data_IF_627499296757
#
_entry.id   IF_627499296757
#
_cell.length_a   1.000
_cell.length_b   1.000
_cell.length_c   1.000
_cell.angle_alpha   90.00
_cell.angle_beta   90.00
_cell.angle_gamma   90.00
#
_symmetry.space_group_name_H-M   'P 1'
#
loop_
_entity.id
_entity.type
_entity.pdbx_description
1 polymer ?
#
# COMPACT_ATOMS: atom_id res chain seq x y z
N UNK A 1 57.54 45.72 56.56
CA UNK A 1 56.83 45.09 55.11
C UNK A 1 55.52 44.13 55.40
N UNK A 2 54.35 45.56 55.83
CA UNK A 2 52.92 44.87 55.52
C UNK A 2 51.94 46.10 55.31
N UNK A 3 51.30 46.52 54.10
CA UNK A 3 50.66 47.58 53.92
C UNK A 3 49.23 47.08 54.48
N UNK A 4 48.61 48.22 55.10
CA UNK A 4 47.26 48.26 55.38
C UNK A 4 46.73 49.94 54.84
N UNK A 5 46.28 50.09 53.70
CA UNK A 5 45.74 51.55 52.98
C UNK A 5 44.04 51.81 53.96
N UNK A 6 44.22 52.94 54.12
CA UNK A 6 42.46 53.64 54.28
C UNK A 6 42.15 54.29 53.47
N UNK A 7 40.78 54.22 53.02
CA UNK A 7 39.93 55.09 53.14
C UNK A 7 38.95 55.12 51.87
N UNK A 8 37.24 54.83 52.54
CA UNK A 8 36.73 54.99 51.72
C UNK A 8 35.94 56.67 51.28
N UNK A 9 35.53 56.72 50.52
CA UNK A 9 34.14 57.78 50.65
C UNK A 9 33.38 57.97 49.13
N UNK A 10 31.77 57.30 49.52
CA UNK A 10 31.32 57.45 48.32
C UNK A 10 31.02 59.05 47.44
N UNK A 11 30.43 59.43 46.87
CA UNK A 11 29.18 59.45 46.45
C UNK A 11 28.36 59.56 45.32
N UNK A 12 26.86 59.35 45.14
CA UNK A 12 26.04 58.82 44.30
C UNK A 12 26.20 59.26 43.13
N UNK A 13 25.41 59.06 41.86
CA UNK A 13 24.15 59.56 40.63
C UNK A 13 25.29 59.44 39.85
N UNK A 14 24.40 58.87 38.19
CA UNK A 14 22.86 58.66 38.22
C UNK A 14 22.32 57.55 36.83
N UNK A 15 21.66 57.35 37.33
CA UNK A 15 20.77 56.16 36.30
C UNK A 15 20.08 56.45 35.25
N UNK A 16 20.09 56.30 34.55
CA UNK A 16 19.77 55.96 33.06
C UNK A 16 20.04 54.30 31.80
N UNK A 17 19.59 53.40 32.83
CA UNK A 17 19.54 52.42 31.60
C UNK A 17 17.76 52.34 30.88
N UNK A 18 17.82 52.46 29.81
CA UNK A 18 17.27 52.54 28.56
C UNK A 18 17.00 50.64 27.89
N UNK A 19 16.88 49.97 28.75
CA UNK A 19 16.49 48.75 28.72
C UNK A 19 15.55 48.43 27.39
N UNK A 20 15.63 49.07 26.07
CA UNK A 20 14.74 48.69 25.20
C UNK A 20 14.34 46.68 25.21
N UNK A 21 12.93 46.66 25.37
CA UNK A 21 12.50 45.31 25.42
C UNK A 21 12.15 45.24 24.49
N UNK A 22 13.15 44.52 22.77
CA UNK A 22 12.73 44.04 21.77
C UNK A 22 11.50 43.29 22.43
N UNK A 23 10.60 43.45 22.46
CA UNK A 23 9.25 41.81 22.24
C UNK A 23 9.30 41.38 20.53
N UNK A 24 10.69 40.41 20.75
CA UNK A 24 10.77 39.21 19.55
C UNK A 24 9.33 38.66 19.77
N UNK A 25 8.60 38.67 18.79
CA UNK A 25 7.64 37.78 17.99
C UNK A 25 7.40 36.62 18.07
N UNK A 26 7.09 36.10 18.91
CA UNK A 26 6.98 34.27 18.96
C UNK A 26 6.69 34.37 17.26
N UNK A 27 7.24 33.70 16.78
CA UNK A 27 6.78 33.24 15.16
C UNK A 27 6.14 32.21 15.59
N UNK A 28 5.21 31.72 15.30
CA UNK A 28 4.75 30.70 15.68
C UNK A 28 5.29 29.02 14.48
N UNK A 29 6.05 28.57 15.01
CA UNK A 29 6.95 27.48 14.34
C UNK A 29 6.09 26.73 13.38
N UNK A 30 5.97 27.34 12.40
CA UNK A 30 5.55 26.31 11.36
C UNK A 30 5.47 25.13 11.93
N UNK A 31 4.71 23.83 11.93
CA UNK A 31 4.89 22.56 12.20
C UNK A 31 5.26 21.54 11.10
N UNK A 32 6.55 21.26 11.05
CA UNK A 32 6.76 20.36 9.98
C UNK A 32 5.70 19.28 9.47
N UNK A 33 5.35 19.52 7.90
CA UNK A 33 4.10 19.31 7.65
C UNK A 33 3.96 17.72 7.94
N UNK A 34 2.76 17.39 8.08
CA UNK A 34 2.48 15.46 8.16
C UNK A 34 3.41 14.56 6.75
N UNK A 35 3.99 13.91 7.03
CA UNK A 35 4.55 13.47 5.87
C UNK A 35 3.85 11.91 5.95
N UNK A 36 3.06 11.78 4.30
CA UNK A 36 2.33 10.36 4.28
C UNK A 36 3.37 10.03 3.26
N UNK A 37 4.20 8.70 3.45
CA UNK A 37 4.67 7.76 2.32
C UNK A 37 3.64 6.70 2.02
N UNK A 38 4.04 6.44 0.30
CA UNK A 38 2.13 5.77 0.01
C UNK A 38 3.40 5.04 -1.22
N UNK A 39 3.20 3.45 -0.15
CA UNK A 39 4.68 2.68 -1.14
C UNK A 39 3.09 1.68 -2.05
N UNK A 40 3.23 1.23 -3.52
CA UNK A 40 2.33 0.47 -4.05
C UNK A 40 3.35 -0.04 -4.87
N UNK A 41 3.31 -1.53 -5.29
CA UNK A 41 3.88 -2.40 -6.29
C UNK A 41 3.96 -2.43 -7.62
N UNK A 42 2.65 -1.59 -7.99
CA UNK A 42 2.09 -1.18 -9.51
C UNK A 42 2.44 0.21 -10.29
N UNK A 43 2.73 -0.27 -11.38
CA UNK A 43 2.73 1.27 -12.43
C UNK A 43 1.84 2.13 -12.07
N UNK A 44 2.42 3.29 -12.17
CA UNK A 44 1.62 4.85 -12.11
C UNK A 44 0.29 4.52 -13.18
N UNK A 45 0.54 4.36 -13.96
CA UNK A 45 -0.53 4.22 -15.21
C UNK A 45 -1.08 3.14 -15.27
N UNK A 46 -2.07 2.71 -13.66
CA UNK A 46 -2.93 1.92 -13.23
C UNK A 46 -3.85 2.28 -12.47
N UNK A 47 -4.83 1.72 -12.47
CA UNK A 47 -6.43 2.45 -11.19
C UNK A 47 -5.41 2.72 -10.10
N UNK A 48 -4.89 1.90 -9.25
CA UNK A 48 -4.29 1.90 -7.99
C UNK A 48 -3.07 3.45 -8.12
N UNK A 49 -2.53 2.86 -9.07
CA UNK A 49 -1.30 4.74 -9.62
C UNK A 49 -1.46 5.40 -9.59
N UNK A 50 -3.45 6.00 -10.40
CA UNK A 50 -3.73 6.84 -10.66
C UNK A 50 -4.36 7.43 -9.43
N UNK A 51 -4.90 6.57 -8.43
CA UNK A 51 -5.39 6.59 -7.15
C UNK A 51 -4.33 6.98 -6.42
N UNK A 52 -3.06 6.68 -6.07
CA UNK A 52 -2.41 7.22 -4.86
C UNK A 52 -1.78 8.62 -5.53
N UNK A 53 -1.80 8.70 -6.79
CA UNK A 53 -1.64 10.39 -7.18
C UNK A 53 -2.88 11.10 -6.91
N UNK A 54 -3.81 10.54 -7.25
CA UNK A 54 -5.09 11.51 -6.40
C UNK A 54 -5.31 11.95 -5.42
N UNK A 55 -4.63 10.92 -4.82
CA UNK A 55 -4.65 11.05 -2.97
C UNK A 55 -3.87 11.86 -2.84
N UNK A 56 -2.61 12.06 -3.51
CA UNK A 56 -1.24 13.63 -3.28
C UNK A 56 -2.15 14.55 -3.30
N UNK A 57 -2.43 15.07 -4.75
CA UNK A 57 -3.31 15.74 -5.15
C UNK A 57 -4.39 16.77 -4.33
N UNK A 58 -5.55 15.73 -3.58
CA UNK A 58 -6.26 16.24 -2.87
C UNK A 58 -5.70 16.44 -1.21
N UNK A 59 -5.01 15.64 -0.94
CA UNK A 59 -4.16 15.83 0.61
C UNK A 59 -3.75 16.90 0.64
N UNK A 60 -2.45 17.57 0.09
CA UNK A 60 -2.38 18.58 -0.34
C UNK A 60 -2.85 19.73 -0.36
N UNK A 61 -4.16 19.86 -1.68
CA UNK A 61 -4.81 20.85 -1.82
C UNK A 61 -5.70 21.25 -0.57
N UNK A 62 -5.99 20.09 0.04
CA UNK A 62 -7.04 20.18 1.33
C UNK A 62 -6.35 20.67 2.06
N UNK A 63 -4.90 20.45 2.85
CA UNK A 63 -4.08 20.81 3.84
C UNK A 63 -2.82 21.44 3.35
N UNK A 64 -2.54 22.53 2.64
CA UNK A 64 -1.76 22.96 2.01
C UNK A 64 -0.65 23.42 3.32
N UNK A 65 0.60 23.36 3.25
CA UNK A 65 1.73 23.21 3.97
C UNK A 65 1.48 22.05 5.48
N UNK A 66 0.66 21.61 5.27
CA UNK A 66 0.09 20.63 6.29
C UNK A 66 0.41 19.13 6.20
N UNK A 67 0.00 18.85 4.88
CA UNK A 67 0.20 17.68 4.34
C UNK A 67 1.19 17.74 3.81
N UNK A 68 1.45 16.18 3.44
CA UNK A 68 3.10 16.08 2.32
C UNK A 68 2.65 14.46 1.58
N UNK A 69 2.59 14.20 0.60
CA UNK A 69 2.19 12.71 0.67
C UNK A 69 3.48 12.28 -0.88
N UNK A 70 4.22 11.75 -0.32
CA UNK A 70 5.29 11.21 -0.98
C UNK A 70 4.86 9.75 -1.73
N UNK A 71 4.31 9.40 -2.87
CA UNK A 71 4.16 8.39 -3.60
C UNK A 71 5.38 7.23 -4.23
N UNK A 72 5.43 5.85 -4.04
CA UNK A 72 6.31 5.40 -4.74
C UNK A 72 6.09 3.88 -5.01
N UNK A 73 6.35 4.14 -6.54
CA UNK A 73 5.66 3.25 -7.17
C UNK A 73 6.26 1.97 -7.23
N UNK A 74 6.06 0.75 -8.47
CA UNK A 74 7.15 -0.23 -8.98
C UNK A 74 7.51 -0.76 -7.68
N UNK A 75 7.53 -0.60 -6.17
CA UNK A 75 8.11 -1.11 -5.15
C UNK A 75 9.22 -0.93 -4.92
N UNK A 76 9.51 0.70 -5.46
CA UNK A 76 10.55 1.29 -5.61
C UNK A 76 10.78 1.08 -3.88
N UNK A 77 9.83 1.14 -3.13
CA UNK A 77 10.05 1.66 -1.35
C UNK A 77 9.91 0.38 -0.73
N UNK A 78 8.64 -0.10 -0.70
CA UNK A 78 8.57 -1.28 -0.72
C UNK A 78 7.79 -2.22 -1.42
N UNK A 79 7.96 -3.43 -1.48
CA UNK A 79 7.62 -4.90 -2.18
C UNK A 79 6.68 -5.44 -1.72
N UNK A 80 6.01 -6.41 -2.31
CA UNK A 80 5.24 -8.11 -1.76
C UNK A 80 6.67 -8.53 -0.88
N UNK A 81 5.95 -9.04 0.27
CA UNK A 81 6.43 -9.54 1.79
C UNK A 81 6.73 -8.70 2.22
N UNK A 82 7.30 -7.55 1.97
CA UNK A 82 7.87 -6.09 3.16
C UNK A 82 6.99 -5.30 3.43
N UNK A 83 5.92 -4.97 2.46
CA UNK A 83 5.56 -3.27 2.51
C UNK A 83 4.48 -3.72 4.07
N UNK A 84 3.95 -4.79 4.51
CA UNK A 84 2.93 -4.77 5.80
C UNK A 84 3.72 -4.45 7.19
N UNK A 85 4.89 -5.17 7.04
CA UNK A 85 5.94 -5.11 8.30
C UNK A 85 6.30 -3.58 8.03
N UNK A 86 6.88 -2.83 6.94
CA UNK A 86 7.32 -1.88 6.67
C UNK A 86 6.29 -0.45 7.77
N UNK A 87 4.98 -0.75 7.27
CA UNK A 87 3.57 -0.04 7.77
C UNK A 87 3.51 -0.36 9.44
N UNK A 88 3.81 -1.44 9.80
CA UNK A 88 3.35 -1.82 11.01
C UNK A 88 4.57 -0.92 12.27
N UNK A 89 5.78 -0.99 11.43
CA UNK A 89 6.88 -0.52 11.62
C UNK A 89 7.11 0.79 11.83
N UNK A 90 6.07 1.90 10.98
CA UNK A 90 5.96 3.06 10.72
C UNK A 90 6.93 3.59 9.53
N UNK A 91 7.32 2.74 9.01
CA UNK A 91 8.92 2.87 7.78
C UNK A 91 8.05 3.81 6.29
N UNK A 92 6.34 3.10 6.24
CA UNK A 92 5.35 3.66 5.52
C UNK A 92 4.11 4.45 6.30
N UNK A 93 3.46 5.43 5.79
CA UNK A 93 2.36 5.86 6.19
C UNK A 93 1.26 4.69 5.73
N UNK A 94 1.45 4.61 4.54
CA UNK A 94 -0.62 4.00 3.77
C UNK A 94 0.19 2.74 2.46
N UNK A 95 -0.48 1.59 2.29
CA UNK A 95 -0.46 0.77 1.40
C UNK A 95 -1.68 0.55 1.15
N UNK A 96 -1.72 -0.34 -0.54
CA UNK A 96 -2.46 -0.88 -1.06
C UNK A 96 -2.82 -2.40 -1.44
N UNK A 97 -2.19 -3.37 -0.64
CA UNK A 97 -1.99 -4.38 -1.20
C UNK A 97 -3.34 -5.00 -1.61
N UNK A 98 -3.15 -6.29 -2.21
CA UNK A 98 -4.58 -6.86 -2.93
C UNK A 98 -5.17 -7.64 -1.59
N UNK A 99 -6.14 -8.02 -1.46
CA UNK A 99 -7.24 -8.45 -0.53
C UNK A 99 -6.43 -10.15 -0.66
N UNK A 100 -5.70 -10.73 -1.41
CA UNK A 100 -4.95 -12.16 -1.09
C UNK A 100 -3.77 -12.01 -0.42
N UNK A 101 -2.92 -10.75 -0.11
CA UNK A 101 -1.67 -10.39 0.65
C UNK A 101 -2.36 -10.14 2.52
N UNK A 102 -3.61 -10.79 3.01
CA UNK A 102 -3.77 -10.26 4.18
C UNK A 102 -3.77 -12.32 4.84
N UNK A 103 -3.51 -13.00 4.71
CA UNK A 103 -3.34 -14.39 5.31
C UNK A 103 -2.75 -14.54 6.49
N UNK A 104 -1.76 -13.83 6.75
CA UNK A 104 -1.01 -14.00 8.13
C UNK A 104 -1.61 -12.72 9.37
N UNK A 105 -2.35 -11.97 8.73
CA UNK A 105 -3.47 -11.51 9.50
C UNK A 105 -4.98 -11.41 9.82
N UNK A 106 -5.49 -12.23 8.46
CA UNK A 106 -6.92 -12.52 9.12
C UNK A 106 -7.08 -13.43 8.11
N UNK A 107 -8.38 -14.46 7.89
CA UNK A 107 -8.59 -14.96 7.56
C UNK A 107 -10.10 -15.12 6.10
N UNK A 108 -10.59 -14.19 6.98
CA UNK A 108 -12.18 -13.29 6.83
C UNK A 108 -12.23 -12.69 5.29
N UNK A 109 -10.69 -12.32 4.80
CA UNK A 109 -10.61 -11.43 3.40
C UNK A 109 -10.14 -12.49 2.60
N UNK A 110 -10.09 -13.59 2.55
CA UNK A 110 -9.54 -14.76 1.65
C UNK A 110 -10.54 -15.07 1.16
N UNK A 111 -12.38 -14.08 1.31
CA UNK A 111 -13.26 -14.54 0.68
C UNK A 111 -13.23 -13.38 -0.74
N UNK A 112 -12.28 -13.01 -0.70
CA UNK A 112 -12.31 -12.55 -2.51
C UNK A 112 -11.56 -13.40 -3.47
N UNK A 113 -10.93 -14.35 -2.92
CA UNK A 113 -10.11 -15.05 -3.43
C UNK A 113 -10.74 -16.18 -4.02
N UNK A 114 -11.85 -16.90 -3.50
CA UNK A 114 -12.81 -17.76 -3.83
C UNK A 114 -12.99 -17.57 -5.66
N UNK A 115 -12.78 -18.59 -6.30
CA UNK A 115 -12.90 -18.65 -7.34
C UNK A 115 -14.48 -18.73 -7.83
N UNK A 116 -14.60 -17.93 -9.10
CA UNK A 116 -16.13 -17.33 -9.72
C UNK A 116 -17.23 -16.82 -8.12
N UNK A 117 -16.88 -16.42 -7.03
CA UNK A 117 -17.79 -16.10 -6.03
C UNK A 117 -18.65 -15.01 -6.56
N UNK A 118 -17.54 -13.80 -7.14
CA UNK A 118 -18.17 -12.35 -7.75
C UNK A 118 -18.46 -12.99 -9.35
N UNK A 119 -20.02 -12.64 -9.72
CA UNK A 119 -20.15 -12.66 -11.45
C UNK A 119 -19.83 -11.22 -11.88
N UNK A 120 -19.51 -10.19 -11.28
CA UNK A 120 -18.66 -9.17 -12.31
C UNK A 120 -18.59 -7.92 -10.85
N UNK A 121 -18.24 -7.17 -11.07
CA UNK A 121 -17.09 -6.19 -10.39
C UNK A 121 -18.82 -5.21 -10.00
N UNK A 122 -20.23 -4.85 -10.33
CA UNK A 122 -21.29 -4.91 -9.51
C UNK A 122 -21.38 -5.30 -8.49
N UNK A 123 -21.19 -6.98 -8.34
CA UNK A 123 -21.30 -7.51 -7.38
C UNK A 123 -20.44 -7.35 -6.11
N UNK A 124 -19.24 -7.10 -6.45
CA UNK A 124 -17.79 -6.79 -5.62
C UNK A 124 -18.32 -5.48 -4.76
N UNK A 125 -18.22 -4.68 -5.46
CA UNK A 125 -19.09 -3.25 -5.44
C UNK A 125 -20.35 -3.46 -4.14
N UNK A 126 -21.25 -3.92 -4.27
CA UNK A 126 -22.64 -4.09 -3.59
C UNK A 126 -22.08 -4.91 -2.05
N UNK A 127 -21.10 -5.91 -2.53
CA UNK A 127 -20.58 -6.12 -1.37
C UNK A 127 -19.58 -5.81 -0.20
N UNK A 128 -18.63 -4.76 -0.70
CA UNK A 128 -17.85 -4.23 -0.35
C UNK A 128 -18.77 -3.01 0.70
N UNK A 129 -20.05 -2.54 0.03
CA UNK A 129 -20.53 -1.50 0.29
C UNK A 129 -21.49 -1.56 1.24
N UNK A 130 -21.73 -3.27 1.62
CA UNK A 130 -22.65 -3.57 2.63
C UNK A 130 -21.92 -4.09 3.98
N UNK A 131 -22.90 -3.76 5.33
CA UNK A 131 -22.36 -4.03 6.51
C UNK A 131 -21.03 -5.04 6.48
N UNK A 132 -21.51 -6.29 6.17
CA UNK A 132 -20.31 -7.03 6.03
C UNK A 132 -19.19 -6.79 5.16
N UNK A 133 -19.06 -6.48 4.00
CA UNK A 133 -17.96 -5.83 3.07
C UNK A 133 -17.31 -4.71 4.07
N UNK A 134 -18.15 -3.28 4.74
CA UNK A 134 -17.36 -2.46 5.31
C UNK A 134 -16.84 -2.96 7.03
N UNK A 135 -16.98 -3.75 7.48
CA UNK A 135 -17.28 -4.62 8.82
C UNK A 135 -15.08 -4.82 8.41
N UNK A 136 -15.03 -5.94 7.34
CA UNK A 136 -13.82 -6.20 7.02
C UNK A 136 -12.61 -5.08 7.01
N UNK A 137 -13.00 -3.70 6.77
CA UNK A 137 -11.70 -3.14 6.75
C UNK A 137 -11.30 -2.75 7.94
N UNK A 138 -12.30 -3.38 8.96
CA UNK A 138 -11.42 -3.13 10.64
C UNK A 138 -11.17 -4.67 11.10
N UNK A 139 -11.13 -5.46 10.63
CA UNK A 139 -11.10 -6.52 10.32
C UNK A 139 -9.64 -7.10 11.39
N UNK A 140 -8.56 -6.68 11.10
CA UNK A 140 -7.47 -6.66 11.29
C UNK A 140 -6.68 -5.51 12.72
N UNK A 141 -7.32 -4.77 12.92
CA UNK A 141 -7.06 -3.82 14.06
C UNK A 141 -6.47 -3.59 14.96
N UNK A 142 -7.07 -4.79 15.83
CA UNK A 142 -6.19 -5.37 16.89
C UNK A 142 -4.25 -6.01 16.73
N UNK A 143 -4.45 -5.99 15.25
CA UNK A 143 -3.17 -6.93 14.90
C UNK A 143 -2.24 -5.13 14.32
N UNK A 144 -2.91 -4.10 14.53
CA UNK A 144 -2.15 -2.55 14.08
C UNK A 144 -2.49 -2.30 12.93
N UNK A 145 -3.22 -3.13 11.99
CA UNK A 145 -3.61 -2.64 10.46
C UNK A 145 -5.17 -2.45 10.09
N UNK A 146 -4.93 -0.90 10.23
CA UNK A 146 -6.67 -0.22 10.05
C UNK A 146 -6.70 -0.41 8.14
N UNK A 147 -8.02 -0.92 7.55
CA UNK A 147 -8.69 -0.53 6.25
C UNK A 147 -9.00 0.41 6.37
N UNK A 148 -9.06 1.43 5.64
CA UNK A 148 -9.42 2.82 4.98
C UNK A 148 -10.99 2.52 4.19
N UNK A 149 -10.63 1.70 3.26
CA UNK A 149 -11.33 2.12 1.84
C UNK A 149 -10.82 0.71 0.86
N UNK A 150 -11.68 -0.08 0.09
CA UNK A 150 -11.78 -0.96 -0.92
C UNK A 150 -11.39 0.36 -2.26
N UNK A 151 -10.31 -0.05 -2.84
CA UNK A 151 -10.02 0.48 -4.33
C UNK A 151 -10.17 -1.06 -5.53
N UNK A 152 -10.70 -1.13 -6.52
CA UNK A 152 -10.85 -1.51 -7.07
C UNK A 152 -9.42 -1.82 -8.90
N UNK A 153 -9.53 -3.20 -8.71
CA UNK A 153 -8.38 -3.18 -10.08
C UNK A 153 -9.77 -3.56 -11.05
N UNK A 154 -10.06 -5.16 -11.29
CA UNK A 154 -10.98 -5.82 -12.09
C UNK A 154 -11.08 -7.36 -11.81
N UNK A 155 -11.57 -7.63 -12.86
CA UNK A 155 -11.42 -9.84 -12.76
C UNK A 155 -10.25 -10.48 -13.49
N UNK A 156 -9.78 -11.25 -12.80
CA UNK A 156 -8.51 -12.01 -13.20
C UNK A 156 -8.90 -12.95 -14.54
N UNK A 157 -7.95 -12.50 -15.45
CA UNK A 157 -7.74 -13.29 -16.53
C UNK A 157 -6.43 -14.61 -16.32
N UNK A 158 -6.74 -15.98 -16.77
CA UNK A 158 -5.28 -16.66 -17.29
C UNK A 158 -4.58 -16.38 -18.54
N UNK A 159 -3.26 -16.71 -17.77
CA UNK A 159 -2.18 -16.48 -18.90
C UNK A 159 -1.16 -17.60 -19.26
N UNK A 160 -0.67 -18.16 -20.73
CA UNK A 160 0.37 -19.16 -20.21
C UNK A 160 1.46 -18.98 -21.66
N UNK A 161 2.61 -18.94 -21.74
CA UNK A 161 3.50 -19.54 -22.46
C UNK A 161 3.12 -20.41 -23.73
N UNK A 162 2.02 -21.48 -23.29
CA UNK A 162 1.26 -22.40 -24.32
C UNK A 162 0.53 -22.47 -25.23
N UNK A 163 0.46 -23.24 -26.38
CA UNK A 163 -0.83 -22.62 -27.19
C UNK A 163 -2.24 -22.57 -27.15
N UNK A 164 -2.44 -23.58 -26.02
CA UNK A 164 -3.54 -24.02 -25.65
C UNK A 164 -3.92 -23.46 -24.05
N UNK A 165 -5.36 -22.58 -23.99
CA UNK A 165 -5.75 -22.39 -22.58
C UNK A 165 -7.08 -22.46 -22.76
N UNK A 166 -8.28 -23.28 -22.97
CA UNK A 166 -9.80 -23.12 -23.19
C UNK A 166 -10.35 -24.30 -22.34
N UNK A 167 -9.93 -25.16 -21.67
CA UNK A 167 -10.55 -25.81 -20.60
C UNK A 167 -9.60 -25.90 -19.51
N UNK A 168 -9.97 -26.99 -18.50
CA UNK A 168 -9.73 -26.76 -17.08
C UNK A 168 -8.34 -27.68 -17.30
N UNK A 169 -8.16 -28.72 -17.91
CA UNK A 169 -7.09 -29.65 -18.07
C UNK A 169 -6.22 -28.97 -19.12
N UNK A 170 -6.05 -28.24 -19.44
CA UNK A 170 -5.11 -27.38 -20.57
C UNK A 170 -3.87 -27.05 -19.48
N UNK A 171 -4.45 -26.77 -18.00
CA UNK A 171 -3.57 -25.86 -17.18
C UNK A 171 -2.98 -27.22 -16.24
N UNK A 172 -3.08 -28.56 -16.36
CA UNK A 172 -2.55 -29.58 -15.76
C UNK A 172 -1.21 -29.81 -15.58
N UNK A 173 -0.57 -30.01 -14.53
CA UNK A 173 1.41 -30.00 -14.56
C UNK A 173 1.92 -28.53 -14.77
N UNK A 174 1.09 -27.42 -15.35
CA UNK A 174 2.07 -26.37 -15.33
C UNK A 174 2.14 -25.42 -14.31
N UNK A 175 3.48 -24.88 -13.86
CA UNK A 175 3.60 -24.30 -12.90
C UNK A 175 2.91 -22.41 -13.23
N UNK A 176 2.41 -22.15 -12.07
CA UNK A 176 1.21 -20.94 -12.18
C UNK A 176 1.73 -20.33 -11.04
N UNK A 177 2.10 -18.55 -11.32
CA UNK A 177 2.28 -17.59 -10.56
C UNK A 177 0.69 -16.95 -9.93
N UNK A 178 1.22 -17.25 -8.33
CA UNK A 178 -0.05 -16.71 -7.90
C UNK A 178 0.35 -15.72 -6.97
N UNK A 179 -0.48 -15.15 -6.02
CA UNK A 179 -0.10 -14.03 -5.34
C UNK A 179 -0.25 -15.04 -3.85
N UNK A 180 0.56 -14.39 -2.82
CA UNK A 180 0.44 -15.08 -1.21
C UNK A 180 -0.84 -15.51 -0.74
N UNK A 181 -1.93 -16.53 -1.33
CA UNK A 181 -2.86 -16.54 -0.64
C UNK A 181 -3.06 -17.98 -0.75
N UNK A 182 -3.49 -18.77 0.12
CA UNK A 182 -3.76 -20.43 0.48
C UNK A 182 -5.04 -20.64 -0.30
N UNK A 183 -5.99 -19.69 -0.68
CA UNK A 183 -7.38 -20.28 -1.43
C UNK A 183 -6.69 -20.23 -3.47
N UNK A 184 -6.09 -19.25 -3.43
CA UNK A 184 -5.28 -19.20 -4.85
C UNK A 184 -4.37 -20.82 -4.83
N UNK A 185 -3.88 -21.12 -4.00
CA UNK A 185 -3.14 -21.95 -4.04
C UNK A 185 -3.90 -23.31 -4.51
N UNK A 186 -4.82 -23.53 -3.05
CA UNK A 186 -6.24 -24.59 -3.58
C UNK A 186 -6.78 -24.76 -5.01
N UNK A 187 -7.17 -23.21 -5.24
CA UNK A 187 -7.39 -23.45 -6.85
C UNK A 187 -6.74 -24.18 -7.82
N UNK A 188 -5.81 -23.43 -8.05
CA UNK A 188 -4.61 -24.25 -9.07
C UNK A 188 -4.78 -25.86 -8.47
N UNK A 189 -4.19 -26.08 -7.51
CA UNK A 189 -4.53 -27.69 -7.57
C UNK A 189 -5.39 -28.22 -7.32
N UNK A 190 -6.72 -27.97 -7.37
CA UNK A 190 -7.56 -28.35 -7.65
C UNK A 190 -7.57 -28.79 -9.19
N UNK A 191 -6.65 -27.71 -10.07
CA UNK A 191 -6.58 -28.15 -11.38
C UNK A 191 -5.78 -29.21 -12.31
N UNK A 192 -5.12 -29.62 -11.05
CA UNK A 192 -3.90 -30.62 -11.26
C UNK A 192 -2.68 -29.83 -11.42
N UNK A 193 -2.56 -28.18 -11.17
CA UNK A 193 -2.15 -27.21 -11.91
C UNK A 193 -0.52 -27.03 -10.48
N UNK A 194 0.40 -26.87 -10.65
CA UNK A 194 1.80 -26.58 -9.49
C UNK A 194 1.91 -24.56 -9.47
N UNK A 195 0.95 -24.25 -8.64
CA UNK A 195 0.93 -22.78 -7.65
C UNK A 195 2.23 -22.65 -7.37
N UNK A 196 3.07 -21.17 -7.60
CA UNK A 196 4.18 -20.92 -7.10
C UNK A 196 3.95 -19.19 -6.52
N UNK A 197 4.41 -18.95 -5.09
CA UNK A 197 3.76 -17.84 -4.36
C UNK A 197 4.95 -16.92 -4.48
N UNK A 198 4.29 -15.85 -4.98
CA UNK A 198 5.93 -15.13 -6.10
C UNK A 198 5.64 -13.29 -5.97
N UNK A 199 6.77 -12.63 -5.63
CA UNK A 199 6.10 -11.11 -5.47
C UNK A 199 5.80 -10.52 -6.24
N UNK A 200 5.05 -9.49 -6.62
CA UNK A 200 4.92 -9.31 -7.91
C UNK A 200 5.46 -8.75 -9.12
N UNK A 201 6.45 -7.89 -8.37
CA UNK A 201 8.24 -7.81 -9.02
C UNK A 201 8.81 -8.11 -9.99
N UNK A 202 8.82 -10.10 -9.17
CA UNK A 202 9.19 -11.36 -10.09
C UNK A 202 9.02 -11.81 -11.35
N UNK A 203 7.60 -11.52 -11.32
CA UNK A 203 6.80 -12.03 -12.30
C UNK A 203 6.98 -11.74 -13.72
N UNK A 204 7.63 -10.96 -14.36
CA UNK A 204 7.17 -10.57 -15.62
C UNK A 204 8.62 -11.43 -15.84
N UNK A 205 9.72 -11.39 -15.36
CA UNK A 205 11.47 -12.31 -15.33
C UNK A 205 10.83 -13.54 -14.91
N UNK A 206 10.31 -14.23 -14.09
CA UNK A 206 9.93 -15.83 -13.93
C UNK A 206 9.21 -16.17 -15.44
N UNK A 207 8.05 -15.32 -16.10
CA UNK A 207 7.45 -15.75 -17.16
C UNK A 207 8.39 -15.95 -17.98
N UNK A 208 9.29 -14.57 -18.39
CA UNK A 208 10.18 -15.10 -19.07
C UNK A 208 10.81 -16.06 -19.74
N UNK A 209 11.45 -16.28 -18.53
CA UNK A 209 12.77 -17.33 -18.30
C UNK A 209 12.35 -18.80 -18.20
N UNK A 210 10.39 -18.98 -18.03
CA UNK A 210 9.93 -19.80 -17.93
C UNK A 210 10.10 -20.49 -16.75
N UNK A 211 10.63 -19.94 -15.15
CA UNK A 211 10.56 -20.29 -14.22
C UNK A 211 9.16 -21.28 -13.67
N UNK A 212 7.78 -20.14 -14.28
CA UNK A 212 6.63 -20.19 -14.18
C UNK A 212 6.10 -20.39 -15.57
N UNK A 213 5.25 -21.13 -15.96
CA UNK A 213 4.54 -21.21 -17.15
C UNK A 213 3.06 -20.29 -17.86
N UNK A 214 2.95 -19.80 -16.37
CA UNK A 214 1.35 -18.83 -16.52
C UNK A 214 0.99 -18.22 -15.42
N UNK A 215 0.39 -17.36 -15.34
CA UNK A 215 -0.05 -16.47 -13.94
C UNK A 215 -1.52 -16.04 -13.90
N UNK A 216 -2.04 -15.51 -13.36
CA UNK A 216 -3.67 -14.84 -13.49
C UNK A 216 -3.35 -13.36 -13.01
N UNK A 217 -4.06 -12.55 -13.67
CA UNK A 217 -3.94 -11.24 -13.42
C UNK A 217 -5.16 -10.59 -14.30
N UNK A 218 -5.45 -8.94 -13.63
CA UNK A 218 -6.19 -7.80 -14.55
C UNK A 218 -6.29 -7.62 -15.74
N UNK A 219 -7.01 -7.39 -16.70
CA UNK A 219 -5.95 -6.59 -17.78
C UNK A 219 -4.82 -5.35 -17.53
N UNK A 220 -5.47 -4.48 -16.52
CA UNK A 220 -4.59 -3.46 -16.05
C UNK A 220 -2.82 -3.65 -15.91
N UNK A 221 -2.99 -4.88 -14.95
CA UNK A 221 -1.49 -5.27 -15.07
C UNK A 221 -0.98 -6.23 -15.72
N UNK A 222 -2.07 -7.14 -16.08
CA UNK A 222 -1.16 -7.70 -18.03
C UNK A 222 -0.67 -6.68 -18.97
N UNK A 223 -1.44 -5.90 -19.38
CA UNK A 223 -0.57 -4.36 -20.01
C UNK A 223 0.24 -3.49 -19.51
N UNK A 224 -0.15 -2.92 -18.17
CA UNK A 224 0.99 -1.98 -17.49
C UNK A 224 2.56 -2.91 -16.92
N UNK A 225 2.73 -4.07 -17.08
CA UNK A 225 3.53 -5.08 -16.48
C UNK A 225 4.40 -5.39 -17.63
N UNK A 226 3.57 -5.49 -19.31
CA UNK A 226 3.83 -6.25 -20.23
C UNK A 226 3.85 -7.74 -20.24
N UNK A 227 3.02 -8.31 -19.33
CA UNK A 227 3.14 -9.76 -19.37
C UNK A 227 2.72 -10.52 -20.97
N UNK A 228 1.84 -9.88 -21.64
CA UNK A 228 1.52 -10.15 -23.19
C UNK A 228 2.72 -10.39 -23.82
N UNK A 229 3.58 -9.35 -23.59
CA UNK A 229 5.17 -9.59 -24.46
C UNK A 229 5.97 -11.20 -23.96
N UNK A 230 5.32 -11.74 -23.12
CA UNK A 230 6.11 -13.50 -22.66
C UNK A 230 4.84 -13.95 -22.47
N UNK A 231 3.82 -14.24 -22.83
CA UNK A 231 2.44 -15.03 -22.48
C UNK A 231 1.98 -15.01 -23.90
N UNK A 232 2.27 -16.56 -24.46
CA UNK A 232 1.41 -16.30 -26.07
C UNK A 232 0.05 -16.23 -25.91
N UNK A 233 -0.39 -16.99 -24.93
CA UNK A 233 -2.04 -16.78 -24.55
C UNK A 233 -2.52 -16.59 -23.68
N UNK A 234 -3.77 -15.31 -23.52
CA UNK A 234 -4.57 -15.04 -22.78
C UNK A 234 -6.05 -15.79 -23.05
N UNK A 235 -6.09 -16.60 -21.77
CA UNK A 235 -7.76 -16.36 -21.63
C UNK A 235 -8.56 -15.51 -20.72
N UNK A 236 -9.91 -14.99 -21.68
CA UNK A 236 -10.90 -14.57 -20.21
C UNK A 236 -11.87 -15.12 -19.58
N UNK A 237 -11.38 -15.49 -18.35
CA UNK A 237 -11.77 -16.27 -17.66
C UNK A 237 -12.44 -16.08 -16.90
N UNK A 238 -12.64 -14.31 -16.23
CA UNK A 238 -13.35 -13.45 -15.16
C UNK A 238 -13.11 -14.63 -14.11
N UNK A 239 -12.35 -15.55 -13.36
CA UNK A 239 -12.54 -16.58 -12.75
C UNK A 239 -12.73 -16.42 -10.68
N UNK A 240 -11.86 -14.89 -10.85
CA UNK A 240 -12.17 -14.23 -9.52
C UNK A 240 -11.74 -12.68 -9.85
N UNK A 241 -11.61 -12.06 -8.39
CA UNK A 241 -11.12 -10.43 -8.70
C UNK A 241 -9.95 -10.53 -8.29
N UNK A 242 -9.26 -9.04 -8.32
CA UNK A 242 -8.18 -8.33 -8.03
C UNK A 242 -8.41 -6.95 -7.38
N UNK A 243 -8.60 -6.87 -5.57
CA UNK A 243 -8.87 -5.97 -5.34
C UNK A 243 -8.45 -5.29 -4.25
N UNK A 244 -7.94 -4.09 -3.72
CA UNK A 244 -7.21 -3.45 -2.84
C UNK A 244 -8.08 -2.65 -1.80
N UNK A 245 -7.09 -3.47 -1.03
CA UNK A 245 -7.67 -2.38 0.62
C UNK A 245 -6.55 -1.53 1.17
N UNK A 246 -6.96 -0.30 1.07
CA UNK A 246 -5.95 0.86 1.48
C UNK A 246 -5.61 0.44 2.95
N UNK A 247 -4.51 0.48 3.59
CA UNK A 247 -4.18 0.36 4.69
C UNK A 247 -3.38 1.28 5.76
N UNK A 248 -3.29 1.41 6.41
CA UNK A 248 -2.51 2.29 7.33
C UNK A 248 -1.93 1.30 8.48
N UNK A 249 -1.22 2.12 9.16
CA UNK A 249 -1.12 1.61 10.90
C UNK A 249 -1.85 2.80 11.78
N UNK A 250 -3.04 1.63 12.81
CA UNK A 250 -4.14 1.86 13.38
C UNK A 250 -3.77 3.05 14.21
N UNK A 251 -2.21 3.10 15.21
CA UNK A 251 -2.23 3.77 16.19
C UNK A 251 -1.39 4.96 15.92
N UNK A 252 -0.79 4.89 14.14
CA UNK A 252 -0.33 6.20 13.87
C UNK A 252 -1.52 7.10 13.43
N UNK A 253 -2.74 6.33 13.00
CA UNK A 253 -3.55 7.44 12.36
C UNK A 253 -4.57 8.05 13.47
N UNK A 254 -4.55 7.45 14.86
CA UNK A 254 -4.92 7.72 15.67
C UNK A 254 -4.70 8.90 16.21
N UNK A 255 -3.20 9.04 15.96
CA UNK A 255 -2.31 10.20 16.65
C UNK A 255 -2.13 11.03 15.71
N UNK A 256 -2.88 11.28 14.91
CA UNK A 256 -2.93 13.03 13.96
C UNK A 256 -4.21 13.37 14.19
N UNK A 257 -3.70 14.97 14.42
CA UNK A 257 -4.41 15.68 14.58
C UNK A 257 -5.86 15.89 13.99
N UNK A 258 -7.44 15.98 14.88
CA UNK A 258 -8.16 16.04 14.92
C UNK A 258 -8.61 17.68 13.94
#
# INVERSE_FOLDING_TARGET
>A
MNKISKLGRRPLLAALSLAGLMALPFGALAQSPIVIKFSHVVADQTPKGQAAIKFKELAEKKLPGKVQVQVFPNSQLFGDGKEMEALLLGDVQMIAPSLSKFDRYTKKVQLFDLPFLFDDMEAVDRFQASANGQALLKSMTNRGLLGLAYWHNGMKQLSTDKDQLKRPEDVKGLKFRIQSSDVLEAQFRALGANPQKMAFSEVYQALQTGVVDGQENTWSNIFSQKFYEVQKTIAETNHGVIDYMVVTNAKWWDGLPA
#
